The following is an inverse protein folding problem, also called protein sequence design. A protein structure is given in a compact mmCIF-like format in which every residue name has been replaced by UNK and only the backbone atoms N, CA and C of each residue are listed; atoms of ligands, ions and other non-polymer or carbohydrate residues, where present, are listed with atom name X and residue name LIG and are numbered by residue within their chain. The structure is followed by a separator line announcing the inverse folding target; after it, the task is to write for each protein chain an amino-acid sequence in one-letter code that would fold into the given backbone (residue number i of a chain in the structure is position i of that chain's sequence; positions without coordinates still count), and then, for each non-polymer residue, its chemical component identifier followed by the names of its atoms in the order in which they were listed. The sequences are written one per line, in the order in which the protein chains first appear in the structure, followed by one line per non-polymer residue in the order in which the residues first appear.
data_IF_262341930630
#
_entry.id   IF_262341930630
#
_cell.length_a   1.000
_cell.length_b   1.000
_cell.length_c   1.000
_cell.angle_alpha   90.00
_cell.angle_beta   90.00
_cell.angle_gamma   90.00
#
_symmetry.space_group_name_H-M   'P 1'
#
loop_
_entity.id
_entity.type
_entity.pdbx_description
1 polymer ?
#
# COMPACT_ATOMS: atom_id res chain seq x y z
N UNK A 1 7.15 0.29 -23.09
CA UNK A 1 6.48 0.66 -21.71
C UNK A 1 5.50 1.61 -21.39
N UNK A 2 5.82 2.95 -22.25
CA UNK A 2 4.89 3.77 -22.26
C UNK A 2 3.07 2.93 -22.50
N UNK A 3 3.38 2.82 -24.07
CA UNK A 3 2.46 1.71 -24.70
C UNK A 3 1.91 0.85 -24.15
N UNK A 4 2.63 0.18 -23.01
CA UNK A 4 2.37 -0.80 -21.80
C UNK A 4 0.99 -0.43 -20.94
N UNK A 5 1.30 1.00 -20.17
CA UNK A 5 1.16 1.70 -19.52
C UNK A 5 -0.51 2.29 -20.87
N UNK A 6 -0.92 2.82 -21.49
CA UNK A 6 -1.81 3.39 -22.36
C UNK A 6 -2.44 2.35 -22.88
N UNK A 7 -2.50 0.96 -23.03
CA UNK A 7 -2.99 -0.41 -23.38
C UNK A 7 -3.50 -0.78 -21.84
N UNK A 8 -2.84 -0.60 -20.95
CA UNK A 8 -3.85 -1.48 -19.61
C UNK A 8 -4.53 0.00 -19.09
N UNK A 9 -4.78 0.86 -19.22
CA UNK A 9 -5.53 1.85 -19.21
C UNK A 9 -6.60 1.98 -19.63
N UNK A 10 -6.78 1.81 -21.12
CA UNK A 10 -7.78 1.25 -22.44
C UNK A 10 -8.42 0.04 -21.52
N UNK A 11 -7.72 -0.71 -20.82
CA UNK A 11 -8.40 -2.46 -20.62
C UNK A 11 -8.41 -2.70 -19.52
N UNK A 12 -8.65 -1.64 -18.08
CA UNK A 12 -8.95 -1.56 -17.00
C UNK A 12 -10.26 -2.81 -16.80
N UNK A 13 -11.45 -2.78 -17.82
CA UNK A 13 -12.41 -3.35 -17.15
C UNK A 13 -12.48 -4.69 -18.07
N UNK A 14 -11.08 -4.85 -19.30
CA UNK A 14 -11.05 -5.95 -19.76
C UNK A 14 -10.54 -7.21 -19.48
N UNK A 15 -10.91 -8.40 -19.06
CA UNK A 15 -10.62 -9.40 -18.37
C UNK A 15 -9.84 -10.40 -19.29
N UNK A 16 -10.26 -10.46 -20.50
CA UNK A 16 -10.40 -10.92 -21.67
C UNK A 16 -9.01 -10.67 -22.42
N UNK A 17 -8.31 -12.14 -22.66
CA UNK A 17 -7.50 -11.85 -23.87
C UNK A 17 -6.36 -12.35 -22.76
N UNK A 18 -5.13 -11.95 -23.46
CA UNK A 18 -3.46 -12.21 -22.87
C UNK A 18 -2.68 -11.34 -22.84
N UNK A 19 -1.85 -10.97 -21.30
CA UNK A 19 -0.52 -9.88 -21.53
C UNK A 19 0.61 -10.57 -21.51
N UNK A 20 1.53 -10.34 -22.22
CA UNK A 20 2.54 -10.73 -22.09
C UNK A 20 3.72 -10.13 -21.30
N UNK A 21 4.48 -10.96 -20.77
CA UNK A 21 5.49 -10.68 -19.50
C UNK A 21 5.76 -8.93 -19.59
N UNK A 22 6.61 -8.62 -20.77
CA UNK A 22 7.07 -6.86 -20.65
C UNK A 22 6.23 -5.96 -20.29
N UNK A 23 4.69 -7.07 -20.96
CA UNK A 23 3.62 -5.70 -20.81
C UNK A 23 3.00 -5.50 -19.35
N UNK A 24 3.28 -6.40 -18.37
CA UNK A 24 2.53 -6.60 -17.47
C UNK A 24 3.39 -5.70 -16.48
N UNK A 25 4.90 -6.32 -16.68
CA UNK A 25 6.21 -5.89 -15.86
C UNK A 25 6.26 -4.00 -15.77
N UNK A 26 5.97 -3.56 -17.05
CA UNK A 26 6.25 -2.31 -17.03
C UNK A 26 4.85 -1.62 -16.71
N UNK A 27 3.59 -2.32 -16.74
CA UNK A 27 2.54 -2.02 -16.22
C UNK A 27 2.90 -1.42 -14.25
N UNK A 28 2.85 -2.60 -13.75
CA UNK A 28 3.02 -3.10 -12.12
C UNK A 28 5.01 -1.87 -12.21
N UNK A 29 5.46 -2.18 -13.07
CA UNK A 29 6.60 -1.41 -12.68
C UNK A 29 5.98 0.17 -12.31
N UNK A 30 5.10 0.91 -13.16
CA UNK A 30 4.64 2.25 -13.16
C UNK A 30 3.81 2.33 -11.89
N UNK A 31 2.70 1.47 -11.58
CA UNK A 31 2.16 1.20 -10.52
C UNK A 31 2.89 1.39 -9.17
N UNK A 32 4.17 0.84 -9.34
CA UNK A 32 4.96 1.22 -8.14
C UNK A 32 5.21 2.11 -7.76
N UNK A 33 5.52 2.86 -8.77
CA UNK A 33 6.56 4.18 -9.01
C UNK A 33 5.48 4.92 -8.70
N UNK A 34 4.31 4.88 -9.10
CA UNK A 34 3.28 5.86 -9.14
C UNK A 34 2.78 5.75 -7.74
N UNK A 35 2.83 5.03 -6.89
CA UNK A 35 2.24 4.59 -5.25
C UNK A 35 4.20 5.32 -4.50
N UNK A 36 4.67 5.16 -4.80
CA UNK A 36 5.86 5.87 -4.11
C UNK A 36 6.04 7.22 -4.05
N UNK A 37 5.74 7.31 -5.46
CA UNK A 37 6.16 9.00 -5.79
C UNK A 37 4.57 9.84 -4.91
N UNK A 38 3.48 9.28 -5.24
CA UNK A 38 2.49 9.95 -4.29
C UNK A 38 3.03 9.72 -2.65
N UNK A 39 3.70 8.78 -2.38
CA UNK A 39 3.55 8.31 -0.58
C UNK A 39 4.70 9.58 -0.15
N UNK A 40 5.66 9.75 -1.09
CA UNK A 40 6.91 10.46 -0.95
C UNK A 40 6.03 11.95 -0.65
N UNK A 41 5.61 12.42 -1.75
CA UNK A 41 5.41 14.09 -1.62
C UNK A 41 4.53 13.96 -0.21
N UNK A 42 3.00 12.98 0.15
CA UNK A 42 2.40 12.98 1.17
C UNK A 42 3.15 13.22 2.32
N UNK A 43 4.29 12.40 2.59
CA UNK A 43 5.55 12.85 3.65
C UNK A 43 5.91 13.51 3.65
N UNK A 44 6.27 14.83 2.63
CA UNK A 44 6.71 15.99 2.50
C UNK A 44 5.93 16.87 3.07
N UNK A 45 4.82 16.81 2.82
CA UNK A 45 3.84 17.40 3.41
C UNK A 45 3.18 17.19 4.73
N UNK A 46 3.45 16.09 5.24
CA UNK A 46 3.48 15.84 6.21
C UNK A 46 4.60 16.13 6.90
N UNK A 47 5.65 16.32 6.82
CA UNK A 47 6.78 16.87 7.58
C UNK A 47 6.95 18.09 7.74
N UNK A 48 6.52 18.68 6.27
CA UNK A 48 6.07 20.40 6.54
C UNK A 48 5.49 21.02 7.71
N UNK A 49 4.40 20.01 7.71
CA UNK A 49 2.86 20.48 8.15
C UNK A 49 3.18 20.38 9.94
N UNK A 50 4.48 19.06 10.26
CA UNK A 50 4.90 18.98 11.89
C UNK A 50 5.74 20.31 11.81
N UNK A 51 6.67 20.38 11.32
CA UNK A 51 7.55 21.79 11.03
C UNK A 51 7.09 23.01 11.80
N UNK A 52 5.74 22.98 11.15
CA UNK A 52 5.15 24.64 11.02
C UNK A 52 4.23 24.26 12.49
N UNK A 53 3.69 23.32 12.78
CA UNK A 53 3.48 22.88 14.52
C UNK A 53 4.16 23.56 15.32
N UNK A 54 5.54 22.47 15.04
CA UNK A 54 6.63 22.93 16.27
C UNK A 54 7.06 24.55 16.15
N UNK A 55 6.97 24.78 15.29
CA UNK A 55 7.28 26.58 15.17
C UNK A 55 6.17 27.48 16.11
N UNK A 56 5.08 27.17 15.98
CA UNK A 56 4.16 27.65 16.05
C UNK A 56 4.21 27.55 17.65
N UNK A 57 3.99 26.25 18.33
CA UNK A 57 3.75 25.97 19.41
C UNK A 57 5.39 26.34 20.58
N UNK A 58 6.68 26.54 19.81
CA UNK A 58 7.53 27.32 20.39
C UNK A 58 7.31 28.84 20.46
N UNK A 59 6.92 29.23 19.40
CA UNK A 59 6.62 30.83 19.54
C UNK A 59 5.30 31.52 20.44
N UNK A 60 4.35 30.05 20.83
CA UNK A 60 3.34 30.75 21.58
C UNK A 60 4.06 30.57 23.48
N UNK A 61 5.47 30.77 23.30
CA UNK A 61 5.94 30.74 24.95
C UNK A 61 5.19 29.26 25.59
N UNK A 62 5.21 28.52 25.48
CA UNK A 62 4.50 27.02 26.29
C UNK A 62 5.86 26.27 27.02
N UNK A 63 6.70 27.23 27.76
CA UNK A 63 7.73 26.62 28.71
C UNK A 63 7.14 25.18 29.55
N UNK A 64 5.82 24.74 29.43
CA UNK A 64 5.42 23.42 30.05
C UNK A 64 5.57 22.38 28.73
N UNK A 65 6.45 21.53 29.38
CA UNK A 65 7.14 20.67 28.11
C UNK A 65 6.13 19.64 28.23
N UNK A 66 5.15 19.64 29.17
CA UNK A 66 3.77 18.47 29.02
C UNK A 66 2.45 18.97 28.48
N UNK A 67 3.03 20.12 27.97
CA UNK A 67 1.78 20.75 27.11
C UNK A 67 2.56 20.92 25.74
N UNK A 68 3.14 20.87 25.29
CA UNK A 68 3.96 20.83 24.26
C UNK A 68 4.09 19.10 23.81
N UNK A 69 4.58 18.64 24.74
CA UNK A 69 4.29 17.07 24.24
C UNK A 69 3.22 16.35 23.53
N UNK A 70 1.63 16.56 24.86
CA UNK A 70 0.24 16.43 24.29
C UNK A 70 0.33 17.25 23.10
N UNK A 71 0.77 18.20 22.54
CA UNK A 71 0.16 18.92 21.01
C UNK A 71 1.11 18.06 20.09
N UNK A 72 1.99 17.81 20.44
CA UNK A 72 2.68 16.92 19.50
C UNK A 72 2.13 15.97 18.91
N UNK A 73 1.69 14.97 20.67
CA UNK A 73 1.14 13.49 20.13
C UNK A 73 -0.18 13.83 19.28
N UNK A 74 -0.72 14.69 19.55
CA UNK A 74 -2.54 15.10 18.97
C UNK A 74 -2.01 15.12 17.20
N UNK A 75 -1.03 15.85 16.87
CA UNK A 75 -1.11 16.18 15.29
C UNK A 75 0.10 15.04 15.03
N UNK A 76 0.87 14.42 15.69
CA UNK A 76 1.32 13.01 15.38
C UNK A 76 0.42 11.70 15.08
N UNK A 77 -0.73 11.65 15.96
CA UNK A 77 -1.89 10.77 15.85
C UNK A 77 -2.92 11.12 14.24
N UNK A 78 -3.13 12.30 14.31
CA UNK A 78 -4.03 12.82 13.05
C UNK A 78 -2.99 12.47 12.22
N UNK A 79 -1.63 12.79 11.77
CA UNK A 79 -1.01 12.83 10.77
C UNK A 79 -1.31 11.40 10.18
N UNK A 80 -0.80 10.70 11.32
CA UNK A 80 -0.19 8.96 11.06
C UNK A 80 -1.85 8.27 10.87
N UNK A 81 -2.82 8.72 10.79
CA UNK A 81 -4.32 8.03 10.93
C UNK A 81 -4.67 8.95 9.59
N UNK A 82 -4.14 10.10 8.99
CA UNK A 82 -4.53 9.73 7.74
C UNK A 82 -3.71 9.42 6.78
N UNK A 83 -2.70 8.98 7.08
CA UNK A 83 -1.92 8.67 6.02
C UNK A 83 -1.91 6.91 5.76
N UNK A 84 -2.62 6.38 6.88
CA UNK A 84 -3.10 5.36 7.42
C UNK A 84 -4.37 5.15 6.35
N UNK A 85 -5.05 5.63 6.24
CA UNK A 85 -6.51 6.22 5.58
C UNK A 85 -6.25 6.14 4.31
N UNK A 86 -5.15 6.90 3.93
CA UNK A 86 -4.24 7.47 2.73
C UNK A 86 -3.58 6.18 1.87
N UNK A 87 -3.14 5.48 2.78
CA UNK A 87 -2.70 4.02 2.14
C UNK A 87 -3.43 2.82 1.94
N UNK A 88 -4.59 2.84 2.51
CA UNK A 88 -5.37 2.32 2.21
C UNK A 88 -6.14 2.61 1.14
N UNK A 89 -6.60 3.54 0.52
CA UNK A 89 -7.19 3.98 -0.41
C UNK A 89 -6.64 3.86 -1.39
N UNK A 90 -5.20 3.96 -1.52
CA UNK A 90 -4.29 3.99 -2.18
C UNK A 90 -4.07 2.44 -2.78
N UNK A 91 -3.72 1.60 -1.44
CA UNK A 91 -3.67 0.22 -1.87
C UNK A 91 -5.14 -0.15 -2.58
N UNK A 92 -6.39 -0.16 -2.48
CA UNK A 92 -7.56 -0.48 -3.25
C UNK A 92 -7.50 0.35 -4.35
N UNK A 93 -7.23 1.67 -4.66
CA UNK A 93 -7.27 2.41 -5.95
C UNK A 93 -6.10 0.91 -7.12
N UNK A 94 -4.85 0.67 -6.47
CA UNK A 94 -3.90 0.21 -7.41
C UNK A 94 -4.20 -1.01 -7.12
N UNK A 95 -4.98 -1.83 -6.03
CA UNK A 95 -5.46 -3.66 -6.89
C UNK A 95 -6.78 -3.31 -7.59
N UNK A 96 -7.27 -2.19 -7.96
CA UNK A 96 -8.56 -1.90 -9.51
C UNK A 96 -7.82 -1.55 -10.50
N UNK A 97 -6.31 -1.05 -10.46
CA UNK A 97 -5.52 -0.65 -11.57
C UNK A 97 -4.67 -1.97 -12.09
N UNK A 98 -4.71 -3.29 -11.05
CA UNK A 98 -4.20 -4.21 -11.66
C UNK A 98 -4.87 -5.56 -12.04
N UNK A 99 -5.92 -5.55 -11.36
CA UNK A 99 -6.86 -7.03 -11.23
C UNK A 99 -6.83 -7.59 -12.88
N UNK A 100 -7.19 -6.35 -13.57
CA UNK A 100 -7.26 -6.90 -15.01
C UNK A 100 -6.36 -7.32 -15.93
N UNK A 101 -5.26 -6.54 -15.59
CA UNK A 101 -3.73 -7.02 -16.20
C UNK A 101 -3.37 -8.28 -15.61
N UNK A 102 -3.30 -8.70 -14.18
CA UNK A 102 -3.50 -9.18 -13.41
C UNK A 102 -3.80 -10.77 -14.08
N UNK A 103 -5.06 -10.82 -14.21
CA UNK A 103 -6.17 -12.02 -14.67
C UNK A 103 -5.52 -12.30 -16.09
N UNK A 104 -5.27 -11.03 -17.21
CA UNK A 104 -4.56 -11.29 -18.56
C UNK A 104 -3.48 -11.86 -18.30
N UNK A 105 -2.23 -11.81 -17.54
CA UNK A 105 -1.35 -12.28 -17.20
C UNK A 105 -1.26 -13.84 -16.94
N UNK A 106 -2.38 -14.09 -15.80
CA UNK A 106 -2.47 -15.64 -15.57
C UNK A 106 -3.03 -16.31 -16.93
N UNK A 107 -3.74 -15.65 -17.92
CA UNK A 107 -4.15 -16.59 -19.08
C UNK A 107 -2.91 -16.38 -20.12
N UNK A 108 -2.10 -15.58 -20.12
CA UNK A 108 -1.11 -15.70 -20.77
C UNK A 108 -0.16 -17.50 -20.36
N UNK A 109 -0.19 -17.24 -19.01
CA UNK A 109 0.57 -18.83 -18.81
C UNK A 109 -0.48 -20.06 -18.93
N UNK A 110 -1.59 -19.39 -19.47
CA UNK A 110 -2.63 -20.83 -19.44
C UNK A 110 -3.64 -21.48 -18.13
N UNK A 111 -3.41 -20.41 -17.02
CA UNK A 111 -3.82 -20.22 -15.71
C UNK A 111 -5.01 -20.06 -15.72
N UNK A 112 -6.09 -20.34 -15.02
CA UNK A 112 -7.91 -19.83 -14.59
C UNK A 112 -7.40 -18.18 -13.82
N UNK A 113 -7.96 -16.87 -14.57
CA UNK A 113 -8.24 -16.28 -13.95
C UNK A 113 -8.80 -15.63 -12.26
N UNK A 114 -9.84 -17.23 -12.40
CA UNK A 114 -10.30 -16.69 -10.62
C UNK A 114 -8.89 -16.57 -10.02
N UNK A 115 -7.72 -17.03 -10.06
CA UNK A 115 -6.68 -17.03 -9.03
C UNK A 115 -6.35 -15.37 -8.74
N UNK A 116 -6.47 -14.63 -9.73
CA UNK A 116 -6.63 -13.16 -9.61
C UNK A 116 -7.71 -13.18 -8.47
N UNK A 117 -9.18 -13.44 -8.54
CA UNK A 117 -9.97 -13.02 -7.19
C UNK A 117 -9.44 -13.06 -6.12
N UNK A 118 -8.76 -14.55 -5.66
CA UNK A 118 -8.36 -15.27 -4.42
C UNK A 118 -7.23 -14.40 -3.88
N UNK A 119 -6.51 -13.68 -4.74
CA UNK A 119 -4.76 -12.71 -4.45
C UNK A 119 -5.29 -11.64 -4.27
N UNK A 120 -6.35 -10.87 -5.48
CA UNK A 120 -7.18 -9.51 -4.64
C UNK A 120 -7.78 -9.32 -3.87
N UNK A 121 -8.75 -10.79 -3.22
CA UNK A 121 -9.41 -11.14 -2.22
C UNK A 121 -8.23 -11.07 -0.80
N UNK A 122 -7.41 -11.61 -0.62
CA UNK A 122 -6.66 -11.45 0.58
C UNK A 122 -5.71 -9.93 0.52
N UNK A 123 -5.19 -9.55 -0.69
CA UNK A 123 -5.07 -8.19 -0.44
C UNK A 123 -6.44 -7.31 -0.03
N UNK A 124 -7.38 -7.46 -0.21
CA UNK A 124 -8.54 -6.47 0.76
C UNK A 124 -8.27 -7.04 1.90
N UNK A 125 -8.46 -8.07 2.55
CA UNK A 125 -8.47 -8.49 3.55
C UNK A 125 -7.43 -8.19 4.63
N UNK A 126 -6.18 -7.75 3.48
CA UNK A 126 -5.17 -7.20 4.44
C UNK A 126 -5.06 -5.98 4.53
N UNK A 127 -5.68 -5.22 3.46
CA UNK A 127 -6.35 -3.83 3.56
C UNK A 127 -7.23 -3.58 4.66
N UNK A 128 -8.40 -4.19 4.96
CA UNK A 128 -9.36 -4.05 6.29
C UNK A 128 -8.92 -4.01 7.38
N UNK A 129 -7.48 -5.18 7.68
CA UNK A 129 -6.79 -4.77 8.59
C UNK A 129 -5.88 -4.20 9.05
N UNK A 130 -5.34 -3.21 7.89
CA UNK A 130 -4.80 -2.18 7.90
C UNK A 130 -5.98 -1.27 9.10
N UNK A 131 -7.02 -1.07 8.22
CA UNK A 131 -8.36 0.10 8.32
C UNK A 131 -8.52 0.04 9.87
N UNK A 132 -8.69 -1.81 10.46
CA UNK A 132 -8.81 -1.64 11.72
C UNK A 132 -8.20 -1.34 12.61
N UNK A 133 -6.67 -1.31 12.30
CA UNK A 133 -5.56 -1.02 13.39
C UNK A 133 -5.90 0.76 13.23
N UNK A 134 -6.54 1.40 12.74
CA UNK A 134 -6.35 3.11 12.80
C UNK A 134 -6.84 3.77 14.03
N UNK A 135 -7.41 3.17 14.80
CA UNK A 135 -8.16 3.15 16.03
C UNK A 135 -6.73 3.23 17.03
N UNK A 136 -6.59 1.61 17.11
CA UNK A 136 -5.79 1.45 18.24
C UNK A 136 -4.24 2.37 17.93
N UNK A 137 -4.00 2.40 16.43
CA UNK A 137 -2.58 3.76 16.81
C UNK A 137 -2.59 5.02 17.23
N UNK A 138 -4.40 5.70 16.78
CA UNK A 138 -4.34 7.05 16.83
C UNK A 138 -4.37 6.90 18.63
N UNK A 139 -4.66 6.36 19.34
CA UNK A 139 -5.00 5.93 21.20
C UNK A 139 -3.23 5.35 21.68
N UNK A 140 -2.33 5.21 20.73
CA UNK A 140 -0.70 4.73 21.38
C UNK A 140 0.02 6.12 22.00
N UNK A 141 -0.33 7.28 21.54
CA UNK A 141 0.25 8.52 21.93
C UNK A 141 -0.61 9.23 23.10
N UNK A 142 -1.68 9.03 23.54
CA UNK A 142 -2.34 9.28 24.81
C UNK A 142 -1.62 8.46 25.99
N UNK A 143 -1.30 6.79 25.27
CA UNK A 143 -0.45 6.20 26.20
C UNK A 143 0.79 6.27 26.41
N UNK A 144 1.51 6.64 26.14
CA UNK A 144 2.91 7.12 26.24
C UNK A 144 2.96 7.93 27.44
N UNK A 145 3.73 7.06 28.51
CA UNK A 145 3.96 8.39 29.61
C UNK A 145 5.57 8.76 29.61
N UNK A 146 6.14 9.83 29.32
CA UNK A 146 7.03 10.54 28.72
C UNK A 146 7.81 10.67 30.06
N UNK A 147 7.73 10.72 31.57
CA UNK A 147 7.74 10.65 32.57
C UNK A 147 8.45 9.41 33.38
N UNK A 148 8.11 8.15 32.29
CA UNK A 148 8.95 7.03 32.42
C UNK A 148 9.23 6.09 30.69
N UNK A 149 10.30 6.49 30.42
CA UNK A 149 10.98 5.99 29.11
C UNK A 149 10.85 4.58 28.99
N UNK A 150 11.16 3.90 30.60
CA UNK A 150 10.83 1.83 30.37
C UNK A 150 9.67 1.53 30.13
N UNK A 151 8.58 2.22 30.74
CA UNK A 151 7.19 2.13 30.20
C UNK A 151 7.01 2.62 29.11
N UNK A 152 6.99 3.61 28.45
CA UNK A 152 6.80 3.72 26.88
C UNK A 152 7.49 2.64 26.21
N UNK A 153 8.85 2.55 26.34
CA UNK A 153 9.40 1.75 25.30
C UNK A 153 8.40 0.20 25.35
N UNK A 154 8.17 0.02 26.14
CA UNK A 154 7.49 -1.43 26.62
C UNK A 154 6.47 -1.49 25.48
N UNK A 155 5.60 -0.30 26.20
CA UNK A 155 4.44 -0.49 25.24
C UNK A 155 4.45 -0.23 23.68
N UNK A 156 5.56 0.40 23.54
CA UNK A 156 6.00 0.59 22.03
C UNK A 156 6.73 -0.77 21.18
N UNK A 157 7.40 -1.64 21.96
CA UNK A 157 7.55 -2.76 21.62
C UNK A 157 6.44 -4.08 21.43
N UNK A 158 5.53 -3.84 22.56
CA UNK A 158 4.70 -5.13 22.59
C UNK A 158 3.48 -4.60 21.45
N UNK A 159 3.19 -3.35 21.18
CA UNK A 159 2.51 -3.18 19.91
C UNK A 159 3.17 -3.22 18.64
N UNK A 160 4.18 -2.94 18.62
CA UNK A 160 5.54 -3.38 17.31
C UNK A 160 5.10 -4.81 16.64
N UNK A 161 5.00 -5.61 17.98
CA UNK A 161 4.77 -7.33 17.67
C UNK A 161 3.54 -7.07 16.75
N UNK A 162 2.64 -6.76 17.51
CA UNK A 162 1.40 -6.69 17.31
C UNK A 162 1.34 -6.66 15.58
N UNK A 163 2.16 -5.24 15.47
CA UNK A 163 1.66 -4.41 14.19
C UNK A 163 2.54 -4.84 13.03
N UNK A 164 3.92 -5.91 12.95
CA UNK A 164 4.34 -6.49 12.62
C UNK A 164 3.85 -7.73 12.10
N UNK A 165 3.20 -9.00 12.98
CA UNK A 165 2.66 -10.06 12.81
C UNK A 165 1.40 -9.76 11.88
N UNK A 166 0.93 -8.92 11.64
CA UNK A 166 -1.03 -8.18 10.91
C UNK A 166 -0.18 -7.97 9.71
N UNK A 167 0.97 -6.64 10.12
CA UNK A 167 1.86 -6.86 8.27
C UNK A 167 2.23 -7.91 7.18
N UNK A 168 2.43 -9.07 7.81
CA UNK A 168 3.06 -9.97 7.36
C UNK A 168 1.89 -10.73 6.57
N UNK A 169 0.71 -10.63 6.63
CA UNK A 169 -0.53 -10.93 5.95
C UNK A 169 -0.22 -10.05 4.49
N UNK A 170 -0.33 -9.16 4.45
CA UNK A 170 0.12 -7.99 3.41
C UNK A 170 0.62 -8.95 2.05
N UNK A 171 1.91 -9.53 2.63
CA UNK A 171 3.10 -9.83 1.97
C UNK A 171 2.82 -11.38 1.08
N UNK A 172 1.62 -12.03 1.33
CA UNK A 172 1.59 -12.74 0.77
C UNK A 172 0.63 -12.59 -0.74
N UNK A 173 -0.24 -12.04 -0.50
CA UNK A 173 -0.78 -11.35 -2.62
C UNK A 173 0.10 -10.96 -3.11
N UNK A 174 0.91 -10.00 -2.67
CA UNK A 174 2.45 -9.48 -3.42
C UNK A 174 3.07 -10.81 -4.04
N UNK A 175 3.45 -11.62 -3.22
CA UNK A 175 4.12 -13.18 -3.66
C UNK A 175 3.77 -13.29 -4.91
N UNK A 176 2.52 -13.87 -4.27
CA UNK A 176 1.60 -14.56 -5.60
C UNK A 176 1.45 -13.73 -6.97
N UNK A 177 1.87 -12.28 -7.18
CA UNK A 177 1.62 -11.34 -8.00
C UNK A 177 2.97 -11.77 -8.93
N UNK A 178 4.23 -11.45 -8.09
CA UNK A 178 5.22 -12.04 -8.83
C UNK A 178 5.97 -13.29 -9.07
N UNK A 179 5.36 -14.06 -8.22
CA UNK A 179 5.28 -15.42 -8.87
C UNK A 179 4.63 -15.80 -10.03
N UNK A 180 3.01 -15.61 -10.13
CA UNK A 180 2.71 -15.88 -11.36
C UNK A 180 2.86 -15.06 -12.20
N UNK A 181 3.34 -13.42 -12.04
CA UNK A 181 4.13 -12.57 -12.96
C UNK A 181 5.07 -12.71 -14.06
N UNK A 182 6.16 -13.78 -12.80
CA UNK A 182 7.86 -14.37 -13.77
C UNK A 182 7.21 -15.51 -14.24
N UNK A 183 6.00 -16.29 -14.20
CA UNK A 183 5.49 -17.54 -14.48
C UNK A 183 5.94 -17.47 -16.15
N UNK A 184 6.32 -18.96 -16.68
CA UNK A 184 6.09 -19.07 -18.03
C UNK A 184 5.15 -18.56 -18.26
N UNK A 185 5.09 -17.92 -19.93
CA UNK A 185 4.19 -17.96 -20.74
C UNK A 185 3.83 -19.50 -21.63
N UNK A 186 2.55 -19.94 -21.76
CA UNK A 186 2.39 -20.85 -22.90
C UNK A 186 2.67 -20.36 -24.34
N UNK A 187 2.68 -21.51 -25.24
CA UNK A 187 3.59 -21.35 -26.42
C UNK A 187 2.20 -21.24 -26.97
N UNK A 188 2.37 -20.30 -28.00
CA UNK A 188 1.60 -20.17 -29.28
C UNK A 188 -0.05 -20.18 -28.58
N UNK A 189 -0.99 -20.14 -29.27
CA UNK A 189 -2.12 -20.15 -29.48
C UNK A 189 -3.05 -20.98 -28.04
N UNK A 190 -3.63 -20.33 -27.21
CA UNK A 190 -4.31 -20.93 -26.21
C UNK A 190 -5.63 -20.91 -26.37
N UNK A 191 -6.19 -21.31 -24.94
CA UNK A 191 -7.75 -20.91 -24.80
C UNK A 191 -8.36 -19.92 -24.43
N UNK A 192 -7.57 -18.78 -24.08
CA UNK A 192 -7.34 -17.37 -23.90
C UNK A 192 -7.11 -16.22 -24.89
N UNK A 193 -6.31 -16.71 -26.10
CA UNK A 193 -6.94 -16.44 -27.35
C UNK A 193 -5.00 -16.14 -28.23
N UNK A 194 -4.78 -15.53 -29.39
CA UNK A 194 -3.62 -16.09 -29.79
C UNK A 194 -2.68 -15.30 -29.34
N UNK A 195 -1.08 -15.49 -28.91
CA UNK A 195 0.00 -15.16 -28.93
C UNK A 195 -0.31 -13.58 -28.32
N UNK A 196 0.06 -13.13 -27.09
CA UNK A 196 0.47 -11.45 -27.08
C UNK A 196 1.39 -10.45 -27.68
N UNK A 197 1.25 -9.80 -28.00
CA UNK A 197 2.17 -8.87 -28.41
C UNK A 197 3.09 -7.99 -27.59
N UNK A 198 4.52 -7.94 -27.89
CA UNK A 198 5.49 -7.60 -26.60
C UNK A 198 5.62 -5.99 -26.78
N UNK A 199 4.88 -5.33 -25.65
CA UNK A 199 4.60 -4.11 -25.34
C UNK A 199 5.81 -3.17 -24.79
#
# INVERSE_FOLDING_TARGET
MIEAIGFNFRNLLNFNGRDSRSTFWFYVLFLVIFYFGISFALSLVGGGMMAVNMVQDAQAGSTDQAVVMKGVGHSMSRLMAASMWFSAAMSILASLLLVASFARRLHDSDKPGWIAVVVIGLYLVSVAVTISMIGEFAGIFEKIDFSNPQASQQLMVAQQRSITLRGLLGYIPILAVIVFGVWPSSDGDNRYGPEPDHL
#
